data_IF_948069255688
#
_entry.id   IF_948069255688
#
_cell.length_a   1.000
_cell.length_b   1.000
_cell.length_c   1.000
_cell.angle_alpha   90.00
_cell.angle_beta   90.00
_cell.angle_gamma   90.00
#
_symmetry.space_group_name_H-M   'P 1'
#
loop_
_entity.id
_entity.type
_entity.pdbx_description
1 polymer ?
#
# COMPACT_ATOMS: atom_id res chain seq x y z
N UNK A 1 8.15 2.48 -2.47
CA UNK A 1 6.57 1.64 -2.92
C UNK A 1 6.17 1.80 -1.69
N UNK A 2 4.81 2.50 -1.45
CA UNK A 2 3.77 2.82 -0.60
C UNK A 2 2.40 2.03 -0.85
N UNK A 3 1.92 0.51 -0.35
CA UNK A 3 1.01 -0.03 -0.57
C UNK A 3 0.08 0.66 0.51
N UNK A 4 -1.09 2.06 -0.15
CA UNK A 4 -2.96 1.88 0.43
C UNK A 4 -3.73 1.42 0.42
N UNK A 5 -4.33 1.11 1.89
CA UNK A 5 -5.56 0.36 1.56
C UNK A 5 -6.92 1.29 3.04
N UNK A 6 -7.85 0.96 2.60
CA UNK A 6 -8.48 1.47 3.56
C UNK A 6 -8.11 0.41 5.05
N UNK A 7 -8.59 1.02 6.19
CA UNK A 7 -8.68 0.24 7.54
C UNK A 7 -9.97 -0.58 7.59
N UNK A 8 -11.07 -0.75 7.05
CA UNK A 8 -11.66 -1.96 7.05
C UNK A 8 -10.82 -3.45 6.30
N UNK A 9 -10.40 -2.57 5.20
CA UNK A 9 -9.69 -3.46 4.16
C UNK A 9 -8.62 -4.60 5.34
N UNK A 10 -7.45 -3.35 5.54
CA UNK A 10 -6.67 -3.89 6.49
C UNK A 10 -6.82 -5.01 7.57
N UNK A 11 -8.36 -4.37 8.13
CA UNK A 11 -8.63 -5.15 9.36
C UNK A 11 -8.88 -6.88 8.78
N UNK A 12 -9.53 -6.84 7.83
CA UNK A 12 -10.23 -8.40 7.18
C UNK A 12 -9.08 -8.89 6.45
N UNK A 13 -7.89 -8.29 6.05
CA UNK A 13 -6.70 -9.17 6.21
C UNK A 13 -6.14 -9.55 6.91
N UNK A 14 -5.71 -8.80 8.22
CA UNK A 14 -4.87 -9.10 9.54
C UNK A 14 -6.01 -10.17 9.86
N UNK A 15 -7.32 -10.30 10.13
CA UNK A 15 -8.50 -11.33 10.34
C UNK A 15 -7.60 -12.99 9.58
N UNK A 16 -7.62 -12.30 8.19
CA UNK A 16 -7.84 -13.65 7.21
C UNK A 16 -6.58 -14.05 7.95
N UNK A 17 -5.35 -13.64 7.61
CA UNK A 17 -4.13 -14.18 8.13
C UNK A 17 -4.09 -15.39 9.69
N UNK A 18 -4.64 -14.73 10.49
CA UNK A 18 -4.89 -15.42 11.35
C UNK A 18 -3.96 -15.57 12.54
N UNK A 19 -3.02 -14.73 12.67
CA UNK A 19 -1.79 -14.87 13.56
C UNK A 19 -2.22 -14.34 14.46
N UNK A 20 -1.82 -15.00 16.14
CA UNK A 20 -2.33 -14.95 17.00
C UNK A 20 -1.64 -13.72 17.95
N UNK A 21 -0.47 -13.25 17.52
CA UNK A 21 0.07 -11.51 17.85
C UNK A 21 -0.76 -10.54 17.20
N UNK A 22 -1.74 -10.48 16.25
CA UNK A 22 -2.10 -9.69 15.37
C UNK A 22 -3.91 -9.08 15.97
N UNK A 23 -4.26 -10.23 16.88
CA UNK A 23 -5.33 -10.43 17.39
C UNK A 23 -6.22 -8.85 18.49
N UNK A 24 -4.77 -8.17 18.77
CA UNK A 24 -4.92 -7.21 19.69
C UNK A 24 -4.82 -5.82 19.01
N UNK A 25 -4.88 -5.76 17.29
CA UNK A 25 -4.95 -4.73 16.72
C UNK A 25 -5.97 -4.10 16.17
N UNK A 26 -6.40 -2.96 16.77
CA UNK A 26 -7.17 -2.39 16.47
C UNK A 26 -7.61 -1.73 15.26
N UNK A 27 -8.45 -0.95 15.40
CA UNK A 27 -8.91 -0.11 13.92
C UNK A 27 -8.44 1.68 14.01
N UNK A 28 -9.09 1.63 15.45
CA UNK A 28 -7.70 2.68 15.82
C UNK A 28 -6.34 3.18 15.74
N UNK A 29 -5.86 2.03 15.92
CA UNK A 29 -4.28 1.78 16.06
C UNK A 29 -3.80 1.75 14.36
N UNK A 30 -4.76 1.44 13.82
CA UNK A 30 -4.05 1.31 12.28
C UNK A 30 -4.65 2.84 11.57
N UNK A 31 -5.92 3.30 11.94
CA UNK A 31 -6.34 4.82 11.66
C UNK A 31 -5.20 5.54 12.18
N UNK A 32 -4.48 5.48 13.02
CA UNK A 32 -3.51 6.04 13.54
C UNK A 32 -1.81 5.99 13.09
N UNK A 33 -1.64 4.67 12.70
CA UNK A 33 -0.64 4.27 11.51
C UNK A 33 -0.93 4.82 10.68
N UNK A 34 -1.90 4.63 9.80
CA UNK A 34 -2.33 5.62 8.56
C UNK A 34 -1.77 7.21 8.59
N UNK A 35 -2.04 7.60 9.69
CA UNK A 35 -1.53 9.23 9.60
C UNK A 35 -0.18 9.84 10.13
N UNK A 36 0.01 8.43 10.72
CA UNK A 36 1.85 8.77 10.52
C UNK A 36 2.39 8.35 9.09
N UNK A 37 2.23 7.29 8.76
CA UNK A 37 2.89 7.32 7.01
C UNK A 37 2.18 8.37 6.34
N UNK A 38 1.06 8.92 6.42
CA UNK A 38 1.07 9.64 5.65
C UNK A 38 1.46 11.29 5.60
N UNK A 39 1.67 11.44 6.93
CA UNK A 39 2.58 12.54 7.66
C UNK A 39 4.19 12.60 7.28
N UNK A 40 4.56 11.28 7.55
CA UNK A 40 6.23 11.03 7.16
C UNK A 40 6.26 10.94 5.39
N UNK A 41 5.23 10.55 4.18
CA UNK A 41 5.31 10.44 3.06
C UNK A 41 5.07 11.96 2.46
N UNK A 42 4.35 13.04 3.19
CA UNK A 42 4.36 14.26 2.46
C UNK A 42 5.59 14.95 2.87
N UNK A 43 6.58 14.91 3.70
CA UNK A 43 7.68 14.96 4.03
C UNK A 43 9.11 14.64 3.30
N UNK A 44 8.66 13.08 2.69
CA UNK A 44 9.64 12.07 2.19
C UNK A 44 10.00 12.91 0.88
N UNK A 45 11.33 12.92 0.77
CA UNK A 45 12.19 13.73 -0.83
C UNK A 45 13.16 12.98 -1.01
N UNK A 46 13.73 12.34 -0.57
CA UNK A 46 15.35 11.34 -1.05
C UNK A 46 14.61 10.33 -1.80
N UNK A 47 13.47 9.85 -2.55
CA UNK A 47 13.21 9.43 -3.91
C UNK A 47 11.86 9.39 -4.32
N UNK A 48 11.42 9.37 -5.78
CA UNK A 48 10.12 8.59 -6.28
C UNK A 48 9.22 8.16 -5.16
N UNK A 49 8.30 8.06 -5.04
CA UNK A 49 7.48 7.12 -4.38
C UNK A 49 6.43 6.67 -5.02
N UNK A 50 6.49 5.13 -5.40
CA UNK A 50 5.63 4.95 -5.89
C UNK A 50 4.26 4.79 -5.23
N UNK A 51 2.90 5.32 -4.74
CA UNK A 51 2.08 4.60 -4.30
C UNK A 51 1.05 4.08 -5.18
N UNK A 52 0.22 2.89 -4.55
CA UNK A 52 -0.42 1.88 -5.39
C UNK A 52 -1.54 1.92 -4.14
N UNK A 53 -2.82 1.53 -4.88
CA UNK A 53 -4.17 1.33 -4.00
C UNK A 53 -4.30 -0.57 -4.10
N UNK A 54 -4.06 -0.58 -2.81
CA UNK A 54 -3.97 -2.05 -2.82
C UNK A 54 -5.60 -2.40 -2.69
N UNK A 55 -6.47 -1.88 -2.51
CA UNK A 55 -7.90 -2.48 -2.13
C UNK A 55 -8.75 -3.63 -2.93
N UNK A 56 -8.28 -3.46 -4.37
CA UNK A 56 -8.82 -4.28 -5.50
C UNK A 56 -7.48 -5.26 -5.97
N UNK A 57 -6.04 -5.01 -5.41
CA UNK A 57 -4.72 -5.71 -5.81
C UNK A 57 -4.97 -6.79 -5.28
N UNK A 58 -5.22 -8.21 -5.83
CA UNK A 58 -4.84 -9.41 -5.84
C UNK A 58 -3.93 -10.12 -6.16
N UNK A 59 -2.72 -9.46 -5.97
CA UNK A 59 -1.38 -10.03 -6.79
C UNK A 59 -1.04 -11.57 -6.21
N UNK A 60 -2.03 -11.80 -5.11
CA UNK A 60 -1.85 -13.47 -4.54
C UNK A 60 -2.33 -14.29 -5.80
N UNK A 61 -3.44 -13.77 -6.29
CA UNK A 61 -4.72 -14.72 -6.99
C UNK A 61 -4.71 -14.02 -8.19
N UNK A 62 -3.83 -12.92 -9.12
CA UNK A 62 -3.90 -12.42 -10.20
C UNK A 62 -2.53 -12.14 -10.61
N UNK A 63 -1.61 -13.14 -11.33
CA UNK A 63 -0.35 -12.46 -11.99
C UNK A 63 -0.22 -11.43 -12.65
N UNK A 64 -1.37 -11.38 -13.35
CA UNK A 64 -1.05 -10.08 -14.56
C UNK A 64 -1.17 -8.57 -13.57
N UNK A 65 -2.06 -8.56 -12.45
CA UNK A 65 -1.46 -7.29 -11.38
C UNK A 65 -0.26 -7.01 -10.58
N UNK A 66 0.61 -8.16 -11.09
CA UNK A 66 1.88 -7.99 -10.82
C UNK A 66 2.81 -7.51 -11.86
N UNK A 67 2.37 -7.88 -12.71
CA UNK A 67 3.15 -7.16 -14.30
C UNK A 67 2.63 -5.73 -14.12
N UNK A 68 1.81 -4.70 -14.15
CA UNK A 68 1.56 -4.01 -13.77
C UNK A 68 2.04 -2.97 -13.23
N UNK A 69 2.05 -3.58 -11.93
CA UNK A 69 3.08 -2.80 -10.81
C UNK A 69 4.70 -2.81 -11.51
N UNK A 70 5.16 -3.80 -11.86
CA UNK A 70 6.59 -3.93 -12.20
C UNK A 70 6.89 -3.13 -13.20
N UNK A 71 5.76 -3.06 -14.26
CA UNK A 71 5.92 -1.90 -15.27
C UNK A 71 5.92 -0.72 -14.76
N UNK A 72 4.88 -0.33 -14.27
CA UNK A 72 5.04 1.04 -13.46
C UNK A 72 6.11 1.52 -12.43
N UNK A 73 6.82 0.07 -11.80
CA UNK A 73 8.25 0.52 -11.44
C UNK A 73 9.36 0.60 -12.01
N UNK A 74 9.20 -0.24 -13.57
CA UNK A 74 10.04 0.33 -14.26
C UNK A 74 9.97 1.56 -14.83
N UNK A 75 8.75 2.30 -14.96
CA UNK A 75 8.81 3.59 -15.71
C UNK A 75 8.80 4.36 -14.34
N UNK A 76 8.63 4.63 -13.77
CA UNK A 76 9.52 5.48 -12.52
C UNK A 76 11.30 5.42 -12.08
N UNK A 77 11.26 4.40 -12.64
CA UNK A 77 13.06 4.16 -12.73
C UNK A 77 13.38 4.73 -13.41
N UNK A 78 12.85 4.68 -14.80
CA UNK A 78 13.18 5.31 -16.18
C UNK A 78 13.10 6.92 -16.17
N UNK A 79 11.57 7.51 -15.54
CA UNK A 79 11.29 9.01 -16.08
C UNK A 79 10.12 9.22 -14.71
N UNK A 80 10.30 10.20 -14.62
CA UNK A 80 9.74 10.90 -13.12
C UNK A 80 8.50 11.90 -13.97
N UNK A 81 7.42 10.72 -14.19
CA UNK A 81 5.97 11.05 -14.90
C UNK A 81 5.06 10.87 -14.15
N UNK A 82 4.24 11.98 -13.39
CA UNK A 82 3.01 11.71 -12.51
C UNK A 82 2.22 11.39 -13.73
N UNK A 83 1.17 10.58 -13.83
CA UNK A 83 -0.06 10.56 -14.27
C UNK A 83 -1.46 10.34 -13.59
N UNK A 84 -1.89 11.19 -13.26
CA UNK A 84 -2.83 10.91 -12.80
C UNK A 84 -4.43 10.58 -13.15
N UNK A 85 -4.68 9.29 -12.90
CA UNK A 85 -5.74 8.52 -13.43
C UNK A 85 -7.19 8.76 -12.50
#
# INVERSE_FOLDING_TARGET
IYLKAPVPVLMERIRRRGRGMESGISADYLALLDTFYAEWLQTFDLCPVLTIQSNDLDFVHKSQHLDVVIERMQNLLRGREELVL
#
